data_IF_674965491630
#
_entry.id   IF_674965491630
#
_cell.length_a   1.000
_cell.length_b   1.000
_cell.length_c   1.000
_cell.angle_alpha   90.00
_cell.angle_beta   90.00
_cell.angle_gamma   90.00
#
_symmetry.space_group_name_H-M   'P 1'
#
loop_
_entity.id
_entity.type
_entity.pdbx_description
1 polymer ?
2 non-polymer ?
3 non-polymer ?
4 non-polymer ?
5 water ?
#
# COMPACT_ATOMS: atom_id res chain seq x y z
N UNK A 3 20.27 12.55 1.11
CA UNK A 3 20.65 11.78 2.30
C UNK A 3 19.65 10.67 2.65
N UNK A 4 18.33 10.95 2.66
CA UNK A 4 17.39 9.85 2.94
C UNK A 4 17.41 8.76 1.88
N UNK A 5 17.29 9.12 0.60
CA UNK A 5 17.32 8.12 -0.46
C UNK A 5 18.70 7.49 -0.61
N UNK A 6 19.76 8.27 -0.38
CA UNK A 6 21.12 7.76 -0.57
C UNK A 6 21.44 6.66 0.43
N UNK A 7 20.90 6.74 1.64
CA UNK A 7 21.09 5.66 2.60
C UNK A 7 20.13 4.51 2.34
N UNK A 8 18.90 4.82 1.91
CA UNK A 8 17.92 3.77 1.64
C UNK A 8 18.41 2.83 0.54
N UNK A 9 19.10 3.36 -0.46
CA UNK A 9 19.67 2.51 -1.51
C UNK A 9 20.95 1.83 -1.03
N UNK A 10 21.66 2.43 -0.08
CA UNK A 10 22.87 1.79 0.44
C UNK A 10 22.53 0.59 1.30
N UNK A 11 21.46 0.69 2.09
CA UNK A 11 21.02 -0.46 2.88
C UNK A 11 20.47 -1.56 1.96
N UNK A 12 19.92 -1.17 0.80
CA UNK A 12 19.47 -2.16 -0.17
C UNK A 12 20.63 -3.05 -0.62
N UNK A 13 21.79 -2.43 -0.89
CA UNK A 13 22.97 -3.22 -1.25
C UNK A 13 23.38 -4.13 -0.12
N UNK A 14 23.30 -3.65 1.13
CA UNK A 14 23.67 -4.46 2.28
C UNK A 14 22.70 -5.62 2.48
N UNK A 15 21.40 -5.38 2.24
CA UNK A 15 20.41 -6.44 2.38
C UNK A 15 20.58 -7.47 1.26
N UNK A 16 20.72 -7.00 0.02
CA UNK A 16 20.85 -7.92 -1.11
C UNK A 16 22.10 -8.77 -1.00
N UNK A 17 23.20 -8.18 -0.52
CA UNK A 17 24.44 -8.95 -0.39
C UNK A 17 24.29 -10.08 0.62
N UNK A 18 23.59 -9.82 1.73
CA UNK A 18 23.36 -10.86 2.71
C UNK A 18 22.48 -11.97 2.14
N UNK A 19 21.40 -11.60 1.45
CA UNK A 19 20.48 -12.61 0.94
C UNK A 19 21.16 -13.51 -0.09
N UNK A 20 21.94 -12.92 -1.01
CA UNK A 20 22.54 -13.71 -2.07
C UNK A 20 23.71 -14.53 -1.54
N UNK A 21 24.50 -13.98 -0.62
CA UNK A 21 25.59 -14.75 -0.02
C UNK A 21 25.05 -15.91 0.81
N UNK A 22 23.92 -15.72 1.49
CA UNK A 22 23.32 -16.80 2.25
C UNK A 22 22.89 -17.93 1.34
N UNK A 23 22.36 -17.60 0.16
CA UNK A 23 21.99 -18.63 -0.81
C UNK A 23 23.22 -19.35 -1.34
N UNK A 24 24.32 -18.63 -1.55
CA UNK A 24 25.53 -19.26 -2.07
C UNK A 24 26.21 -20.11 -1.00
N UNK A 25 26.31 -19.58 0.23
CA UNK A 25 27.06 -20.26 1.28
C UNK A 25 26.24 -21.30 2.03
N UNK A 26 24.98 -21.00 2.34
CA UNK A 26 24.16 -21.90 3.15
C UNK A 26 23.19 -22.74 2.34
N UNK A 27 22.69 -22.23 1.22
CA UNK A 27 21.69 -22.92 0.43
C UNK A 27 22.26 -23.56 -0.84
N UNK A 28 23.59 -23.55 -0.98
CA UNK A 28 24.28 -24.33 -2.02
C UNK A 28 23.81 -23.93 -3.42
N UNK A 29 23.74 -22.63 -3.66
CA UNK A 29 23.25 -22.09 -4.92
C UNK A 29 24.43 -21.75 -5.85
N UNK A 30 24.29 -22.12 -7.12
CA UNK A 30 25.29 -21.85 -8.14
C UNK A 30 25.24 -20.38 -8.56
N UNK A 31 26.32 -19.86 -9.15
CA UNK A 31 26.33 -18.44 -9.54
C UNK A 31 25.24 -18.06 -10.53
N UNK A 32 24.89 -18.96 -11.45
CA UNK A 32 23.88 -18.64 -12.47
C UNK A 32 22.54 -18.28 -11.83
N UNK A 33 22.14 -19.03 -10.80
CA UNK A 33 20.88 -18.73 -10.12
C UNK A 33 21.02 -17.57 -9.14
N UNK A 34 22.22 -17.34 -8.61
CA UNK A 34 22.44 -16.18 -7.75
C UNK A 34 22.29 -14.90 -8.55
N UNK A 35 22.94 -14.82 -9.72
CA UNK A 35 22.81 -13.65 -10.57
C UNK A 35 21.39 -13.51 -11.10
N UNK A 36 20.69 -14.62 -11.32
CA UNK A 36 19.30 -14.54 -11.75
C UNK A 36 18.43 -13.91 -10.66
N UNK A 37 18.63 -14.34 -9.41
CA UNK A 37 17.84 -13.77 -8.32
C UNK A 37 18.24 -12.33 -8.03
N UNK A 38 19.48 -11.94 -8.34
CA UNK A 38 19.85 -10.54 -8.23
C UNK A 38 19.06 -9.70 -9.23
N UNK A 39 18.99 -10.15 -10.48
CA UNK A 39 18.25 -9.41 -11.51
C UNK A 39 16.76 -9.39 -11.20
N UNK A 40 16.20 -10.51 -10.74
CA UNK A 40 14.79 -10.54 -10.39
C UNK A 40 14.50 -9.61 -9.21
N UNK A 41 15.42 -9.56 -8.24
CA UNK A 41 15.23 -8.68 -7.09
C UNK A 41 15.28 -7.21 -7.50
N UNK A 42 16.25 -6.85 -8.34
CA UNK A 42 16.36 -5.46 -8.79
C UNK A 42 15.19 -5.06 -9.68
N UNK A 43 14.64 -6.00 -10.44
CA UNK A 43 13.56 -5.67 -11.36
C UNK A 43 12.26 -5.40 -10.62
N UNK A 44 11.93 -6.23 -9.64
CA UNK A 44 10.65 -6.11 -8.95
C UNK A 44 10.67 -5.14 -7.78
N UNK A 45 11.83 -4.90 -7.18
CA UNK A 45 11.91 -4.06 -5.99
C UNK A 45 12.34 -2.62 -6.28
N UNK A 46 13.24 -2.43 -7.24
CA UNK A 46 13.73 -1.10 -7.58
C UNK A 46 12.92 -0.51 -8.73
N UNK A 47 12.99 0.81 -8.85
CA UNK A 47 12.35 1.55 -9.92
C UNK A 47 11.14 2.36 -9.47
N UNK A 48 10.45 1.91 -8.44
CA UNK A 48 9.26 2.59 -7.96
C UNK A 48 9.59 3.88 -7.25
N UNK A 49 8.58 4.41 -6.54
CA UNK A 49 8.71 5.66 -5.81
C UNK A 49 9.14 5.45 -4.36
N UNK A 50 9.07 4.22 -3.85
CA UNK A 50 9.50 3.89 -2.48
C UNK A 50 8.72 4.68 -1.44
N UNK A 51 7.42 4.91 -1.71
CA UNK A 51 6.61 5.72 -0.81
C UNK A 51 6.49 5.08 0.56
N UNK A 52 6.15 3.79 0.61
CA UNK A 52 5.98 3.12 1.89
C UNK A 52 7.30 2.99 2.63
N UNK A 53 8.37 2.62 1.93
CA UNK A 53 9.66 2.45 2.58
C UNK A 53 10.20 3.75 3.17
N UNK A 54 10.06 4.85 2.42
CA UNK A 54 10.58 6.12 2.90
C UNK A 54 9.77 6.68 4.06
N UNK A 55 8.52 6.24 4.22
CA UNK A 55 7.73 6.71 5.37
C UNK A 55 8.30 6.18 6.68
N UNK A 56 8.79 4.94 6.68
CA UNK A 56 9.41 4.38 7.87
C UNK A 56 10.61 5.21 8.29
N UNK A 57 11.44 5.61 7.32
CA UNK A 57 12.60 6.43 7.62
C UNK A 57 12.16 7.81 8.10
N UNK A 58 11.07 8.33 7.53
CA UNK A 58 10.60 9.67 7.91
C UNK A 58 10.08 9.69 9.35
N UNK A 59 9.42 8.62 9.78
CA UNK A 59 8.89 8.59 11.14
C UNK A 59 10.01 8.41 12.15
N UNK A 60 10.97 7.53 11.84
CA UNK A 60 12.06 7.27 12.78
C UNK A 60 12.93 8.50 12.99
N UNK A 61 13.10 9.33 11.96
CA UNK A 61 13.91 10.54 12.11
C UNK A 61 13.27 11.51 13.09
N UNK A 62 11.96 11.69 13.00
CA UNK A 62 11.25 12.63 13.85
C UNK A 62 11.24 12.21 15.31
N UNK A 63 11.38 10.92 15.59
CA UNK A 63 11.26 10.45 16.97
C UNK A 63 12.59 10.40 17.70
N UNK A 64 13.71 10.24 17.00
CA UNK A 64 15.01 10.30 17.66
C UNK A 64 15.47 11.74 17.85
N UNK A 65 15.16 12.62 16.89
CA UNK A 65 15.50 14.03 17.03
C UNK A 65 14.63 14.72 18.08
N UNK A 66 13.44 14.17 18.36
CA UNK A 66 12.47 14.78 19.25
C UNK A 66 12.06 13.74 20.29
N UNK A 67 13.00 13.40 21.18
CA UNK A 67 12.75 12.41 22.21
C UNK A 67 12.96 12.99 23.60
N UNK A 77 26.35 9.48 20.49
CA UNK A 77 25.01 8.90 20.44
C UNK A 77 24.90 7.80 19.41
N UNK A 78 25.37 6.61 19.78
CA UNK A 78 25.32 5.46 18.88
C UNK A 78 23.91 4.94 18.66
N UNK A 79 22.93 5.41 19.44
CA UNK A 79 21.56 4.96 19.25
C UNK A 79 20.98 5.46 17.94
N UNK A 80 21.49 6.58 17.42
CA UNK A 80 20.97 7.15 16.19
C UNK A 80 21.24 6.22 14.99
N UNK A 81 22.48 5.75 14.86
CA UNK A 81 22.83 4.89 13.73
C UNK A 81 22.04 3.59 13.76
N UNK A 82 21.73 3.07 14.95
CA UNK A 82 21.00 1.81 15.04
C UNK A 82 19.54 1.98 14.62
N UNK A 83 18.89 3.04 15.07
CA UNK A 83 17.47 3.23 14.74
C UNK A 83 17.30 3.54 13.27
N UNK A 84 18.16 4.40 12.71
CA UNK A 84 18.04 4.77 11.31
C UNK A 84 18.31 3.57 10.39
N UNK A 85 19.27 2.73 10.76
CA UNK A 85 19.53 1.53 9.97
C UNK A 85 18.38 0.54 10.07
N UNK A 86 17.81 0.39 11.27
CA UNK A 86 16.66 -0.50 11.43
C UNK A 86 15.46 0.00 10.64
N UNK A 87 15.28 1.33 10.57
CA UNK A 87 14.17 1.87 9.79
C UNK A 87 14.35 1.59 8.30
N UNK A 88 15.59 1.63 7.80
CA UNK A 88 15.83 1.34 6.40
C UNK A 88 15.55 -0.12 6.08
N UNK A 89 15.87 -1.02 7.01
CA UNK A 89 15.56 -2.43 6.80
C UNK A 89 14.06 -2.66 6.81
N UNK A 90 13.35 -2.00 7.74
CA UNK A 90 11.89 -2.11 7.75
C UNK A 90 11.28 -1.50 6.49
N UNK A 91 11.89 -0.42 5.99
CA UNK A 91 11.40 0.17 4.74
C UNK A 91 11.50 -0.79 3.57
N UNK A 92 12.61 -1.52 3.49
CA UNK A 92 12.75 -2.51 2.42
C UNK A 92 11.89 -3.74 2.65
N UNK A 93 11.53 -4.03 3.90
CA UNK A 93 10.57 -5.11 4.14
C UNK A 93 9.25 -4.83 3.46
N UNK A 94 8.75 -3.60 3.56
CA UNK A 94 7.49 -3.25 2.92
C UNK A 94 7.67 -3.15 1.41
N UNK A 95 8.79 -2.59 0.95
CA UNK A 95 9.04 -2.53 -0.48
C UNK A 95 9.13 -3.93 -1.08
N UNK A 96 9.77 -4.86 -0.38
CA UNK A 96 9.77 -6.25 -0.84
C UNK A 96 8.37 -6.84 -0.77
N UNK A 97 7.61 -6.52 0.27
CA UNK A 97 6.23 -7.01 0.37
C UNK A 97 5.37 -6.47 -0.75
N UNK A 98 5.58 -5.19 -1.13
CA UNK A 98 4.86 -4.64 -2.27
C UNK A 98 5.27 -5.34 -3.57
N UNK A 99 6.56 -5.64 -3.72
CA UNK A 99 7.01 -6.40 -4.87
C UNK A 99 6.37 -7.79 -4.89
N UNK A 100 6.21 -8.40 -3.71
CA UNK A 100 5.49 -9.66 -3.63
C UNK A 100 4.06 -9.52 -4.11
N UNK A 101 3.38 -8.43 -3.72
CA UNK A 101 2.01 -8.22 -4.18
C UNK A 101 1.95 -7.95 -5.68
N UNK A 102 2.94 -7.21 -6.20
CA UNK A 102 2.96 -6.91 -7.63
C UNK A 102 3.15 -8.18 -8.45
N UNK A 103 3.98 -9.11 -7.98
CA UNK A 103 4.17 -10.36 -8.70
C UNK A 103 2.89 -11.18 -8.68
N UNK A 104 2.20 -11.24 -7.54
CA UNK A 104 0.94 -11.95 -7.47
C UNK A 104 -0.09 -11.36 -8.42
N UNK A 105 -0.02 -10.06 -8.70
CA UNK A 105 -0.95 -9.45 -9.64
C UNK A 105 -0.63 -9.87 -11.07
N UNK A 106 0.65 -10.00 -11.40
CA UNK A 106 1.03 -10.43 -12.74
C UNK A 106 0.56 -11.85 -13.04
N UNK A 107 0.46 -12.69 -11.99
CA UNK A 107 -0.01 -14.06 -12.20
C UNK A 107 -1.50 -14.07 -12.50
N UNK A 108 -2.26 -13.19 -11.87
CA UNK A 108 -3.70 -13.14 -12.10
C UNK A 108 -4.03 -12.77 -13.54
N UNK A 109 -3.16 -12.02 -14.21
CA UNK A 109 -3.39 -11.63 -15.59
C UNK A 109 -2.17 -11.93 -16.47
N UNK A 124 3.77 -27.21 -19.67
CA UNK A 124 4.90 -27.00 -18.76
C UNK A 124 5.52 -25.61 -18.91
N UNK A 125 4.72 -24.56 -18.69
CA UNK A 125 5.19 -23.21 -18.86
C UNK A 125 6.10 -22.82 -17.71
N UNK A 126 7.37 -22.56 -18.02
CA UNK A 126 8.36 -22.30 -16.98
C UNK A 126 8.28 -20.85 -16.49
N UNK A 127 7.94 -19.90 -17.37
CA UNK A 127 7.86 -18.51 -16.96
C UNK A 127 6.74 -18.27 -15.94
N UNK A 128 5.71 -19.12 -15.92
CA UNK A 128 4.69 -19.00 -14.89
C UNK A 128 5.14 -19.71 -13.61
N UNK A 129 5.89 -20.81 -13.74
CA UNK A 129 6.46 -21.45 -12.56
C UNK A 129 7.44 -20.52 -11.85
N UNK A 130 8.25 -19.79 -12.61
CA UNK A 130 9.22 -18.87 -12.01
C UNK A 130 8.51 -17.68 -11.38
N UNK A 131 7.46 -17.17 -12.01
CA UNK A 131 6.72 -16.04 -11.45
C UNK A 131 6.11 -16.41 -10.10
N UNK A 132 5.48 -17.57 -10.02
CA UNK A 132 4.91 -18.04 -8.76
C UNK A 132 6.00 -18.22 -7.72
N UNK A 133 7.13 -18.81 -8.12
CA UNK A 133 8.23 -19.02 -7.19
C UNK A 133 8.86 -17.69 -6.77
N UNK A 134 8.97 -16.74 -7.71
CA UNK A 134 9.54 -15.44 -7.36
C UNK A 134 8.67 -14.70 -6.36
N UNK A 135 7.35 -14.84 -6.47
CA UNK A 135 6.47 -14.21 -5.50
C UNK A 135 6.64 -14.76 -4.11
N UNK A 136 6.86 -16.07 -3.99
CA UNK A 136 7.08 -16.68 -2.68
C UNK A 136 8.45 -16.32 -2.12
N UNK A 137 9.45 -16.17 -3.00
CA UNK A 137 10.79 -15.80 -2.52
C UNK A 137 10.81 -14.37 -1.99
N UNK A 138 10.14 -13.44 -2.68
CA UNK A 138 10.07 -12.06 -2.20
C UNK A 138 9.41 -12.00 -0.83
N UNK A 139 8.33 -12.76 -0.64
CA UNK A 139 7.68 -12.79 0.67
C UNK A 139 8.59 -13.37 1.74
N UNK A 140 9.37 -14.40 1.38
CA UNK A 140 10.28 -15.01 2.36
C UNK A 140 11.45 -14.09 2.67
N UNK A 141 11.87 -13.28 1.70
CA UNK A 141 13.01 -12.38 1.93
C UNK A 141 12.69 -11.33 2.98
N UNK A 142 11.41 -10.97 3.14
CA UNK A 142 11.04 -10.05 4.21
C UNK A 142 11.29 -10.67 5.58
N UNK A 143 11.07 -11.98 5.70
CA UNK A 143 11.34 -12.67 6.96
C UNK A 143 12.85 -12.82 7.18
N UNK A 144 13.59 -13.18 6.14
CA UNK A 144 15.01 -13.45 6.29
C UNK A 144 15.78 -12.19 6.65
N UNK A 145 15.46 -11.06 6.00
CA UNK A 145 16.15 -9.82 6.34
C UNK A 145 15.74 -9.31 7.71
N UNK A 146 14.55 -9.69 8.20
CA UNK A 146 14.15 -9.30 9.54
C UNK A 146 14.79 -10.19 10.60
N UNK A 147 14.84 -11.49 10.35
CA UNK A 147 15.46 -12.42 11.29
C UNK A 147 16.96 -12.18 11.43
N UNK A 148 17.60 -11.58 10.42
CA UNK A 148 19.04 -11.37 10.43
C UNK A 148 19.42 -10.05 11.10
N UNK A 149 18.96 -8.93 10.54
CA UNK A 149 19.36 -7.62 11.04
C UNK A 149 18.76 -7.30 12.40
N UNK A 150 17.66 -7.95 12.78
CA UNK A 150 16.98 -7.68 14.04
C UNK A 150 17.06 -8.86 15.00
N UNK A 151 18.07 -9.73 14.84
CA UNK A 151 18.16 -10.91 15.70
C UNK A 151 18.39 -10.54 17.15
N UNK A 152 19.09 -9.43 17.41
CA UNK A 152 19.38 -8.98 18.76
C UNK A 152 18.49 -7.81 19.18
N UNK A 153 17.34 -7.64 18.54
CA UNK A 153 16.43 -6.56 18.91
C UNK A 153 15.29 -7.09 19.75
N UNK A 154 14.91 -6.37 20.81
CA UNK A 154 13.80 -6.85 21.68
C UNK A 154 12.44 -6.82 21.00
N UNK A 155 12.32 -6.17 19.83
CA UNK A 155 11.04 -6.03 19.16
C UNK A 155 10.89 -6.96 17.96
N UNK A 156 11.81 -7.90 17.78
CA UNK A 156 11.77 -8.76 16.60
C UNK A 156 10.49 -9.58 16.55
N UNK A 157 10.11 -10.19 17.66
CA UNK A 157 8.89 -10.99 17.68
C UNK A 157 7.65 -10.15 17.48
N UNK A 158 7.61 -8.96 18.10
CA UNK A 158 6.46 -8.08 17.91
C UNK A 158 6.43 -7.50 16.50
N UNK A 159 7.60 -7.28 15.90
CA UNK A 159 7.64 -6.74 14.54
C UNK A 159 7.10 -7.76 13.54
N UNK A 160 7.56 -9.01 13.65
CA UNK A 160 7.09 -10.05 12.74
C UNK A 160 5.60 -10.30 12.90
N UNK A 161 5.07 -10.18 14.13
CA UNK A 161 3.66 -10.45 14.35
C UNK A 161 2.79 -9.38 13.68
N UNK A 162 3.10 -8.11 13.88
CA UNK A 162 2.34 -7.05 13.23
C UNK A 162 2.54 -7.07 11.73
N UNK A 163 3.72 -7.46 11.27
CA UNK A 163 3.98 -7.52 9.83
C UNK A 163 3.11 -8.59 9.16
N UNK A 164 3.11 -9.80 9.71
CA UNK A 164 2.33 -10.88 9.12
C UNK A 164 0.83 -10.67 9.30
N UNK A 165 0.42 -10.04 10.40
CA UNK A 165 -0.99 -9.76 10.60
C UNK A 165 -1.52 -8.77 9.56
N UNK A 166 -0.69 -7.80 9.17
CA UNK A 166 -1.12 -6.85 8.14
C UNK A 166 -1.10 -7.50 6.77
N UNK A 167 -0.12 -8.38 6.52
CA UNK A 167 -0.13 -9.15 5.28
C UNK A 167 -1.36 -10.04 5.19
N UNK A 168 -1.75 -10.64 6.31
CA UNK A 168 -3.01 -11.38 6.36
C UNK A 168 -4.19 -10.45 6.13
N UNK A 169 -4.12 -9.24 6.67
CA UNK A 169 -5.18 -8.26 6.46
C UNK A 169 -5.33 -7.91 4.98
N UNK A 170 -4.21 -7.73 4.28
CA UNK A 170 -4.26 -7.39 2.86
C UNK A 170 -4.88 -8.50 2.04
N UNK A 171 -4.58 -9.76 2.37
CA UNK A 171 -5.18 -10.88 1.65
C UNK A 171 -6.67 -10.95 1.89
N UNK A 172 -7.10 -10.70 3.13
CA UNK A 172 -8.54 -10.62 3.41
C UNK A 172 -9.15 -9.46 2.64
N UNK A 173 -8.42 -8.34 2.55
CA UNK A 173 -8.94 -7.20 1.80
C UNK A 173 -9.10 -7.50 0.32
N UNK A 174 -8.19 -8.30 -0.24
CA UNK A 174 -8.30 -8.65 -1.65
C UNK A 174 -9.50 -9.57 -1.90
N UNK A 175 -9.90 -10.35 -0.89
CA UNK A 175 -11.08 -11.19 -1.03
C UNK A 175 -12.35 -10.35 -1.08
N UNK A 176 -12.40 -9.27 -0.29
CA UNK A 176 -13.54 -8.37 -0.35
C UNK A 176 -13.61 -7.65 -1.69
N UNK A 177 -12.45 -7.28 -2.24
CA UNK A 177 -12.43 -6.53 -3.50
C UNK A 177 -12.76 -7.45 -4.68
N UNK A 178 -12.25 -8.68 -4.68
CA UNK A 178 -12.47 -9.57 -5.81
C UNK A 178 -13.91 -10.04 -5.85
N UNK A 179 -14.50 -10.32 -4.69
CA UNK A 179 -15.86 -10.85 -4.62
C UNK A 179 -16.90 -9.77 -4.34
N UNK A 180 -16.60 -8.52 -4.67
CA UNK A 180 -17.54 -7.44 -4.39
C UNK A 180 -18.75 -7.46 -5.32
N UNK A 181 -18.70 -8.20 -6.42
CA UNK A 181 -19.83 -8.28 -7.35
C UNK A 181 -20.39 -9.69 -7.46
N UNK A 182 -19.95 -10.62 -6.62
CA UNK A 182 -20.48 -11.98 -6.58
C UNK A 182 -20.81 -12.36 -5.14
N UNK A 183 -21.79 -13.24 -4.98
CA UNK A 183 -22.11 -13.86 -3.70
C UNK A 183 -23.11 -15.00 -3.87
N UNK A 199 -24.99 -6.38 -7.20
CA UNK A 199 -24.70 -5.01 -6.81
C UNK A 199 -25.18 -4.72 -5.40
N UNK A 200 -25.50 -5.79 -4.65
CA UNK A 200 -25.98 -5.61 -3.28
C UNK A 200 -24.90 -5.02 -2.39
N UNK A 201 -23.65 -5.43 -2.58
CA UNK A 201 -22.53 -4.97 -1.76
C UNK A 201 -21.92 -3.68 -2.28
N UNK A 202 -22.57 -2.99 -3.20
CA UNK A 202 -22.07 -1.71 -3.72
C UNK A 202 -22.59 -0.57 -2.85
N UNK A 203 -22.03 -0.49 -1.65
CA UNK A 203 -22.38 0.54 -0.68
C UNK A 203 -21.12 1.30 -0.26
N UNK A 204 -21.34 2.45 0.38
CA UNK A 204 -20.21 3.27 0.83
C UNK A 204 -19.52 2.65 2.04
N UNK A 205 -20.26 1.96 2.90
CA UNK A 205 -19.65 1.31 4.04
C UNK A 205 -18.80 0.12 3.62
N UNK A 206 -19.30 -0.68 2.66
CA UNK A 206 -18.50 -1.79 2.15
C UNK A 206 -17.30 -1.29 1.36
N UNK A 207 -17.44 -0.15 0.68
CA UNK A 207 -16.28 0.46 0.02
C UNK A 207 -15.21 0.81 1.04
N UNK A 208 -15.62 1.34 2.20
CA UNK A 208 -14.67 1.64 3.26
C UNK A 208 -14.04 0.36 3.82
N UNK A 209 -14.81 -0.73 3.86
CA UNK A 209 -14.24 -2.00 4.31
C UNK A 209 -13.16 -2.50 3.36
N UNK A 210 -13.40 -2.38 2.05
CA UNK A 210 -12.41 -2.83 1.08
C UNK A 210 -11.14 -2.01 1.21
N UNK A 211 -11.26 -0.68 1.16
CA UNK A 211 -10.09 0.19 1.22
C UNK A 211 -9.33 -0.02 2.53
N UNK A 212 -10.05 -0.28 3.62
CA UNK A 212 -9.41 -0.45 4.91
C UNK A 212 -8.44 -1.62 4.89
N UNK A 213 -8.91 -2.79 4.45
CA UNK A 213 -8.10 -4.00 4.52
C UNK A 213 -7.25 -4.23 3.28
N UNK A 214 -7.70 -3.78 2.11
CA UNK A 214 -6.93 -4.00 0.89
C UNK A 214 -5.76 -3.03 0.77
N UNK A 215 -5.96 -1.78 1.21
CA UNK A 215 -4.97 -0.73 1.01
C UNK A 215 -4.50 -0.09 2.32
N UNK A 216 -5.44 0.36 3.16
CA UNK A 216 -5.10 1.30 4.23
C UNK A 216 -4.15 0.72 5.27
N UNK A 217 -4.20 -0.58 5.51
CA UNK A 217 -3.41 -1.15 6.60
C UNK A 217 -1.93 -1.24 6.23
N UNK A 218 -1.62 -1.76 5.04
CA UNK A 218 -0.23 -1.98 4.67
C UNK A 218 0.40 -0.81 3.93
N UNK A 219 -0.40 0.15 3.47
CA UNK A 219 0.16 1.31 2.77
C UNK A 219 0.39 2.49 3.69
N UNK A 220 -0.47 2.69 4.68
CA UNK A 220 -0.38 3.84 5.57
C UNK A 220 -0.14 3.47 7.02
N UNK A 221 -0.84 2.48 7.56
CA UNK A 221 -0.67 2.15 8.98
C UNK A 221 0.61 1.36 9.22
N UNK A 222 0.95 0.44 8.32
CA UNK A 222 2.14 -0.39 8.52
C UNK A 222 3.43 0.42 8.53
N UNK A 223 3.71 1.31 7.56
CA UNK A 223 4.96 2.07 7.62
C UNK A 223 5.03 2.98 8.84
N UNK A 224 3.91 3.53 9.30
CA UNK A 224 3.91 4.37 10.49
C UNK A 224 4.26 3.55 11.73
N UNK A 225 3.66 2.37 11.86
CA UNK A 225 3.90 1.54 13.04
C UNK A 225 5.34 1.05 13.07
N UNK A 226 5.88 0.65 11.90
CA UNK A 226 7.26 0.19 11.85
C UNK A 226 8.23 1.31 12.22
N UNK A 227 7.89 2.56 11.91
CA UNK A 227 8.69 3.68 12.37
C UNK A 227 8.63 3.86 13.87
N UNK A 228 7.47 3.57 14.48
CA UNK A 228 7.34 3.68 15.93
C UNK A 228 8.07 2.55 16.65
N UNK A 229 8.15 1.38 16.03
CA UNK A 229 8.74 0.22 16.69
C UNK A 229 10.27 0.35 16.74
N UNK A 230 10.88 0.71 15.61
CA UNK A 230 12.33 0.85 15.59
C UNK A 230 12.77 2.03 16.45
N UNK A 231 11.91 3.03 16.62
CA UNK A 231 12.17 4.13 17.53
C UNK A 231 11.75 3.81 18.96
N UNK A 232 11.16 2.64 19.19
CA UNK A 232 10.77 2.16 20.51
C UNK A 232 9.79 3.10 21.20
N UNK A 233 9.07 3.92 20.43
CA UNK A 233 8.05 4.81 20.94
C UNK A 233 6.64 4.29 20.67
N UNK A 234 6.49 2.97 20.54
CA UNK A 234 5.18 2.41 20.25
C UNK A 234 4.15 2.68 21.35
N UNK A 235 4.44 2.49 22.65
CA UNK A 235 3.45 2.80 23.68
C UNK A 235 3.31 4.28 24.00
N UNK A 236 3.96 5.17 23.26
CA UNK A 236 3.92 6.60 23.52
C UNK A 236 3.02 7.34 22.54
N UNK A 237 2.18 6.64 21.79
CA UNK A 237 1.30 7.25 20.80
C UNK A 237 -0.11 6.69 20.98
N UNK A 238 -1.10 7.51 20.62
CA UNK A 238 -2.49 7.09 20.62
C UNK A 238 -2.73 6.30 19.34
N UNK A 239 -2.78 4.97 19.46
CA UNK A 239 -2.97 4.12 18.29
C UNK A 239 -4.35 4.25 17.70
N UNK A 240 -5.35 4.65 18.49
CA UNK A 240 -6.67 4.86 17.94
C UNK A 240 -6.73 6.02 16.96
N UNK A 241 -6.09 7.13 17.31
CA UNK A 241 -6.02 8.27 16.40
C UNK A 241 -5.14 7.92 15.20
N UNK A 242 -4.06 7.17 15.44
CA UNK A 242 -3.18 6.78 14.35
C UNK A 242 -3.89 5.85 13.38
N UNK A 243 -4.59 4.84 13.90
CA UNK A 243 -5.35 3.94 13.02
C UNK A 243 -6.43 4.70 12.26
N UNK A 244 -7.14 5.59 12.95
CA UNK A 244 -8.20 6.35 12.29
C UNK A 244 -7.63 7.26 11.20
N UNK A 245 -6.42 7.79 11.41
CA UNK A 245 -5.79 8.60 10.38
C UNK A 245 -5.44 7.78 9.15
N UNK A 246 -4.87 6.60 9.35
CA UNK A 246 -4.47 5.75 8.23
C UNK A 246 -5.67 5.35 7.40
N UNK A 247 -6.83 5.10 8.04
CA UNK A 247 -8.02 4.74 7.29
C UNK A 247 -8.54 5.92 6.48
N UNK A 248 -8.48 7.13 7.05
CA UNK A 248 -8.95 8.31 6.33
C UNK A 248 -8.04 8.65 5.16
N UNK A 249 -6.72 8.59 5.35
CA UNK A 249 -5.80 8.85 4.25
C UNK A 249 -5.82 7.73 3.23
N UNK A 250 -5.98 6.49 3.69
CA UNK A 250 -6.10 5.39 2.75
C UNK A 250 -7.37 5.49 1.91
N UNK A 251 -8.48 5.88 2.54
CA UNK A 251 -9.72 6.07 1.80
C UNK A 251 -9.66 7.30 0.90
N UNK A 252 -8.96 8.34 1.35
CA UNK A 252 -8.83 9.54 0.52
C UNK A 252 -8.07 9.24 -0.77
N UNK A 253 -6.93 8.55 -0.64
CA UNK A 253 -6.13 8.21 -1.81
C UNK A 253 -6.87 7.27 -2.75
N UNK A 254 -7.71 6.38 -2.21
CA UNK A 254 -8.39 5.41 -3.07
C UNK A 254 -9.46 6.08 -3.92
N UNK A 255 -10.18 7.06 -3.35
CA UNK A 255 -11.17 7.79 -4.12
C UNK A 255 -10.49 8.56 -5.25
N UNK A 256 -9.37 9.21 -4.95
CA UNK A 256 -8.61 9.88 -6.00
C UNK A 256 -8.06 8.87 -7.00
N UNK A 257 -7.65 7.69 -6.52
CA UNK A 257 -7.13 6.66 -7.42
C UNK A 257 -8.23 6.09 -8.31
N UNK A 258 -9.46 5.99 -7.79
CA UNK A 258 -10.56 5.46 -8.59
C UNK A 258 -10.96 6.43 -9.70
N UNK A 259 -10.97 7.73 -9.40
CA UNK A 259 -11.32 8.72 -10.41
C UNK A 259 -10.27 8.75 -11.50
N UNK A 260 -8.99 8.69 -11.13
CA UNK A 260 -7.94 8.69 -12.14
C UNK A 260 -7.99 7.43 -13.00
N UNK A 261 -8.37 6.30 -12.40
CA UNK A 261 -8.52 5.08 -13.17
C UNK A 261 -9.60 5.19 -14.23
N UNK A 262 -10.55 6.11 -14.06
CA UNK A 262 -11.66 6.27 -14.99
C UNK A 262 -11.43 7.39 -16.00
N UNK A 263 -11.00 8.56 -15.55
CA UNK A 263 -10.95 9.75 -16.40
C UNK A 263 -9.55 10.15 -16.84
N UNK A 264 -8.53 9.87 -16.05
CA UNK A 264 -7.17 10.21 -16.46
C UNK A 264 -6.78 9.38 -17.67
N UNK A 265 -6.29 9.98 -18.75
CA UNK A 265 -5.96 9.23 -19.97
C UNK A 265 -4.87 8.20 -19.69
N UNK A 266 -4.76 7.18 -20.54
CA UNK A 266 -3.78 6.10 -20.26
C UNK A 266 -2.34 6.58 -20.15
N UNK A 267 -1.94 7.56 -20.96
CA UNK A 267 -0.55 8.01 -20.90
C UNK A 267 -0.28 8.85 -19.66
N UNK A 268 -1.28 9.58 -19.16
CA UNK A 268 -1.13 10.40 -17.98
C UNK A 268 -1.36 9.62 -16.69
N UNK A 269 -1.76 8.35 -16.77
CA UNK A 269 -2.01 7.53 -15.60
C UNK A 269 -0.91 6.51 -15.33
N UNK A 270 -0.10 6.17 -16.33
CA UNK A 270 0.89 5.13 -16.19
C UNK A 270 0.36 3.73 -16.41
N UNK A 271 -0.91 3.58 -16.76
CA UNK A 271 -1.53 2.29 -17.00
C UNK A 271 -2.78 2.51 -17.84
N UNK A 272 -3.62 1.49 -17.94
CA UNK A 272 -4.89 1.58 -18.65
C UNK A 272 -6.00 1.32 -17.64
N UNK A 273 -6.95 2.26 -17.55
CA UNK A 273 -8.06 2.12 -16.64
C UNK A 273 -8.93 0.91 -16.93
N UNK A 274 -9.23 0.13 -15.90
CA UNK A 274 -9.96 -1.12 -16.10
C UNK A 274 -11.01 -1.40 -15.02
N UNK A 275 -11.33 -0.42 -14.16
CA UNK A 275 -12.29 -0.68 -13.10
C UNK A 275 -13.70 -0.92 -13.65
N UNK A 276 -14.07 -0.23 -14.73
CA UNK A 276 -15.41 -0.40 -15.29
C UNK A 276 -15.57 -1.79 -15.89
N UNK A 277 -14.60 -2.20 -16.72
CA UNK A 277 -14.69 -3.51 -17.35
C UNK A 277 -14.64 -4.64 -16.31
N UNK A 278 -13.89 -4.45 -15.23
CA UNK A 278 -13.78 -5.45 -14.19
C UNK A 278 -14.92 -5.40 -13.17
N UNK A 279 -15.87 -4.48 -13.35
CA UNK A 279 -17.02 -4.34 -12.46
C UNK A 279 -16.58 -4.13 -11.01
N UNK A 280 -15.59 -3.26 -10.82
CA UNK A 280 -15.04 -3.02 -9.49
C UNK A 280 -15.98 -2.13 -8.68
N UNK A 281 -15.96 -2.33 -7.36
CA UNK A 281 -16.73 -1.52 -6.42
C UNK A 281 -15.96 -0.24 -6.12
N UNK A 282 -15.90 0.62 -7.13
CA UNK A 282 -15.18 1.88 -7.02
C UNK A 282 -16.04 2.93 -6.32
N UNK A 283 -15.39 4.00 -5.89
CA UNK A 283 -16.11 5.11 -5.27
C UNK A 283 -17.10 5.74 -6.25
N UNK A 284 -16.77 5.76 -7.54
CA UNK A 284 -17.69 6.33 -8.53
C UNK A 284 -18.95 5.48 -8.66
N UNK A 285 -18.80 4.16 -8.60
CA UNK A 285 -19.96 3.28 -8.77
C UNK A 285 -20.93 3.40 -7.59
N UNK A 286 -20.40 3.38 -6.36
CA UNK A 286 -21.28 3.44 -5.20
C UNK A 286 -21.90 4.83 -5.04
N UNK A 287 -21.18 5.88 -5.44
CA UNK A 287 -21.74 7.22 -5.38
C UNK A 287 -22.79 7.43 -6.46
N UNK A 288 -22.60 6.80 -7.63
CA UNK A 288 -23.61 6.90 -8.69
C UNK A 288 -24.90 6.19 -8.29
N UNK A 289 -24.79 4.98 -7.74
CA UNK A 289 -25.97 4.20 -7.41
C UNK A 289 -26.84 4.85 -6.34
N UNK A 290 -26.27 5.76 -5.55
CA UNK A 290 -27.04 6.40 -4.49
C UNK A 290 -27.83 7.60 -4.96
N UNK A 291 -27.45 8.22 -6.08
CA UNK A 291 -28.09 9.45 -6.54
C UNK A 291 -28.59 9.33 -7.97
N UNK A 292 -28.90 8.13 -8.41
CA UNK A 292 -29.38 7.89 -9.77
C UNK A 292 -30.84 7.44 -9.74
N UNK A 293 -31.52 7.65 -10.86
CA UNK A 293 -32.90 7.22 -11.01
C UNK A 293 -32.94 5.72 -11.34
N UNK A 294 -34.16 5.19 -11.48
CA UNK A 294 -34.29 3.76 -11.77
C UNK A 294 -33.76 3.42 -13.15
N UNK A 295 -34.03 4.26 -14.15
CA UNK A 295 -33.51 4.00 -15.48
C UNK A 295 -32.00 4.17 -15.54
N UNK A 296 -31.47 5.17 -14.85
CA UNK A 296 -30.02 5.38 -14.83
C UNK A 296 -29.31 4.23 -14.13
N UNK A 297 -29.91 3.69 -13.07
CA UNK A 297 -29.37 2.49 -12.44
C UNK A 297 -29.54 1.29 -13.37
N UNK A 298 -30.68 1.21 -14.08
CA UNK A 298 -30.88 0.14 -15.04
C UNK A 298 -29.87 0.23 -16.18
N UNK A 299 -29.64 1.45 -16.70
CA UNK A 299 -28.65 1.62 -17.75
C UNK A 299 -27.23 1.40 -17.23
N UNK A 300 -27.00 1.68 -15.95
CA UNK A 300 -25.70 1.42 -15.36
C UNK A 300 -25.45 -0.08 -15.23
N UNK A 301 -26.43 -0.82 -14.70
CA UNK A 301 -26.27 -2.26 -14.55
C UNK A 301 -26.17 -2.96 -15.89
N UNK A 302 -26.79 -2.42 -16.94
CA UNK A 302 -26.72 -3.06 -18.25
C UNK A 302 -25.42 -2.78 -18.97
N UNK A 303 -24.63 -1.81 -18.51
CA UNK A 303 -23.37 -1.46 -19.14
C UNK A 303 -22.15 -1.73 -18.28
N UNK A 304 -22.31 -1.79 -16.96
CA UNK A 304 -21.17 -1.99 -16.07
C UNK A 304 -20.65 -3.42 -16.16
N UNK A 305 -19.33 -3.56 -16.05
CA UNK A 305 -18.70 -4.87 -16.09
C UNK A 305 -18.47 -5.43 -17.47
N UNK A 306 -18.59 -4.62 -18.52
CA UNK A 306 -18.41 -5.08 -19.89
C UNK A 306 -17.14 -4.50 -20.48
N UNK A 307 -16.59 -5.19 -21.48
CA UNK A 307 -15.39 -4.77 -22.16
C UNK A 307 -15.62 -4.02 -23.46
N UNK A 308 -16.87 -3.86 -23.88
CA UNK A 308 -17.17 -3.12 -25.10
C UNK A 308 -16.75 -1.66 -24.95
N UNK A 309 -16.13 -1.13 -25.99
CA UNK A 309 -15.63 0.25 -25.94
C UNK A 309 -16.76 1.25 -25.70
N UNK A 310 -17.95 0.96 -26.24
CA UNK A 310 -19.07 1.89 -26.12
C UNK A 310 -19.91 1.65 -24.87
N UNK A 311 -19.89 0.43 -24.32
CA UNK A 311 -20.55 0.22 -23.03
C UNK A 311 -19.78 0.87 -21.89
N UNK A 312 -18.45 0.91 -22.00
CA UNK A 312 -17.64 1.62 -21.01
C UNK A 312 -17.84 3.12 -21.15
N UNK A 313 -17.90 3.62 -22.39
CA UNK A 313 -18.17 5.03 -22.60
C UNK A 313 -19.56 5.42 -22.14
N UNK A 314 -20.52 4.48 -22.21
CA UNK A 314 -21.84 4.75 -21.65
C UNK A 314 -21.78 4.88 -20.13
N UNK A 315 -20.93 4.08 -19.49
CA UNK A 315 -20.76 4.19 -18.05
C UNK A 315 -20.11 5.52 -17.69
N UNK A 316 -19.06 5.91 -18.42
CA UNK A 316 -18.43 7.20 -18.18
C UNK A 316 -19.41 8.35 -18.44
N UNK A 317 -20.27 8.20 -19.44
CA UNK A 317 -21.28 9.22 -19.70
C UNK A 317 -22.23 9.35 -18.52
N UNK A 318 -22.66 8.23 -17.94
CA UNK A 318 -23.51 8.28 -16.75
C UNK A 318 -22.77 8.89 -15.57
N UNK A 319 -21.46 8.66 -15.46
CA UNK A 319 -20.69 9.29 -14.39
C UNK A 319 -20.60 10.80 -14.59
N UNK A 320 -20.40 11.24 -15.83
CA UNK A 320 -20.30 12.66 -16.11
C UNK A 320 -21.65 13.36 -15.94
N UNK A 321 -22.71 12.76 -16.47
CA UNK A 321 -24.04 13.37 -16.45
C UNK A 321 -24.68 13.38 -15.08
N UNK A 322 -23.98 12.89 -14.04
CA UNK A 322 -24.51 12.91 -12.68
C UNK A 322 -23.75 13.88 -11.78
N UNK A 323 -22.83 14.67 -12.34
CA UNK A 323 -22.03 15.63 -11.58
C UNK A 323 -21.28 14.93 -10.44
N UNK A 324 -20.75 13.74 -10.73
CA UNK A 324 -20.06 12.97 -9.69
C UNK A 324 -18.75 13.62 -9.29
N UNK A 325 -18.00 14.14 -10.25
CA UNK A 325 -16.75 14.83 -9.92
C UNK A 325 -16.98 16.16 -9.22
N UNK A 326 -18.23 16.60 -9.10
CA UNK A 326 -18.55 17.68 -8.20
C UNK A 326 -18.66 17.16 -6.78
N UNK A 327 -19.27 15.98 -6.63
CA UNK A 327 -19.30 15.31 -5.34
C UNK A 327 -17.90 14.86 -4.93
N UNK A 328 -17.03 14.60 -5.90
CA UNK A 328 -15.66 14.19 -5.60
C UNK A 328 -14.90 15.30 -4.87
N UNK A 329 -15.10 16.55 -5.29
CA UNK A 329 -14.39 17.66 -4.66
C UNK A 329 -14.84 17.84 -3.21
N UNK A 330 -16.16 17.83 -2.98
CA UNK A 330 -16.66 18.02 -1.63
C UNK A 330 -16.31 16.85 -0.74
N UNK A 331 -16.37 15.62 -1.27
CA UNK A 331 -16.05 14.45 -0.46
C UNK A 331 -14.58 14.46 -0.03
N UNK A 332 -13.68 14.83 -0.96
CA UNK A 332 -12.27 14.87 -0.61
C UNK A 332 -11.97 16.02 0.34
N UNK A 333 -12.64 17.16 0.19
CA UNK A 333 -12.45 18.26 1.11
C UNK A 333 -12.93 17.91 2.51
N UNK A 334 -14.00 17.11 2.61
CA UNK A 334 -14.48 16.67 3.91
C UNK A 334 -13.50 15.71 4.58
N UNK A 335 -12.92 14.80 3.80
CA UNK A 335 -11.92 13.89 4.35
C UNK A 335 -10.67 14.66 4.75
N UNK A 336 -10.23 15.58 3.89
CA UNK A 336 -9.02 16.35 4.19
C UNK A 336 -9.19 17.17 5.46
N UNK A 337 -10.40 17.69 5.71
CA UNK A 337 -10.65 18.41 6.95
C UNK A 337 -10.58 17.48 8.16
N UNK A 338 -11.03 16.22 7.99
CA UNK A 338 -10.92 15.26 9.08
C UNK A 338 -9.47 14.85 9.32
N UNK A 339 -8.63 14.90 8.29
CA UNK A 339 -7.22 14.57 8.48
C UNK A 339 -6.52 15.65 9.29
N UNK A 340 -6.83 16.92 9.01
CA UNK A 340 -6.21 18.02 9.74
C UNK A 340 -6.56 17.97 11.21
N UNK A 341 -7.78 17.53 11.53
CA UNK A 341 -8.23 17.54 12.93
C UNK A 341 -7.58 16.43 13.73
N UNK A 342 -7.52 15.22 13.17
CA UNK A 342 -6.97 14.08 13.90
C UNK A 342 -5.47 14.23 14.14
N UNK A 343 -4.77 14.96 13.26
CA UNK A 343 -3.34 15.20 13.48
C UNK A 343 -3.13 16.03 14.73
N UNK A 344 -4.04 16.95 15.03
CA UNK A 344 -3.88 17.80 16.21
C UNK A 344 -4.14 17.02 17.49
N UNK A 345 -5.11 16.11 17.47
CA UNK A 345 -5.34 15.25 18.64
C UNK A 345 -4.12 14.39 18.93
N UNK A 346 -3.42 13.94 17.89
CA UNK A 346 -2.26 13.10 18.05
C UNK A 346 -1.02 13.87 18.49
N UNK A 347 -0.97 15.18 18.22
CA UNK A 347 0.19 15.97 18.59
C UNK A 347 0.20 16.32 20.07
N UNK A 348 -0.96 16.39 20.71
CA UNK A 348 -1.02 16.73 22.12
C UNK A 348 -0.28 15.70 22.98
N UNK A 349 -0.18 14.45 22.50
CA UNK A 349 0.57 13.42 23.18
C UNK A 349 1.80 12.95 22.42
N UNK A 350 1.87 13.21 21.11
CA UNK A 350 3.00 12.81 20.28
C UNK A 350 3.25 13.88 19.24
N UNK A 351 3.99 14.93 19.60
CA UNK A 351 4.19 16.06 18.67
C UNK A 351 5.04 15.72 17.46
N UNK A 352 6.23 15.14 17.69
CA UNK A 352 7.11 14.83 16.58
C UNK A 352 6.55 13.78 15.64
N UNK A 353 5.69 12.90 16.16
CA UNK A 353 5.08 11.88 15.31
C UNK A 353 4.09 12.51 14.34
N UNK A 354 3.34 13.52 14.80
CA UNK A 354 2.38 14.18 13.92
C UNK A 354 3.06 14.93 12.79
N UNK A 355 4.28 15.44 13.02
CA UNK A 355 5.00 16.15 11.97
C UNK A 355 5.33 15.23 10.81
N UNK A 356 5.69 13.97 11.11
CA UNK A 356 5.94 13.00 10.06
C UNK A 356 4.66 12.54 9.36
N UNK A 357 3.51 12.63 10.04
CA UNK A 357 2.26 12.27 9.39
C UNK A 357 1.77 13.40 8.50
N UNK A 358 2.04 14.66 8.87
CA UNK A 358 1.75 15.77 7.97
C UNK A 358 2.57 15.68 6.69
N UNK A 359 3.78 15.13 6.77
CA UNK A 359 4.58 14.91 5.57
C UNK A 359 3.99 13.78 4.74
N UNK A 360 3.56 12.69 5.38
CA UNK A 360 2.92 11.60 4.64
C UNK A 360 1.60 12.04 4.04
N UNK A 361 0.83 12.85 4.78
CA UNK A 361 -0.43 13.36 4.24
C UNK A 361 -0.20 14.32 3.09
N UNK A 362 0.94 15.01 3.07
CA UNK A 362 1.24 15.89 1.95
C UNK A 362 1.56 15.14 0.68
N UNK A 363 2.17 13.96 0.80
CA UNK A 363 2.49 13.16 -0.38
C UNK A 363 1.26 12.55 -1.04
N UNK A 364 0.14 12.48 -0.32
CA UNK A 364 -1.13 12.05 -0.90
C UNK A 364 -1.94 13.24 -1.40
N UNK A 365 -1.94 14.33 -0.64
CA UNK A 365 -2.68 15.53 -1.02
C UNK A 365 -1.92 16.34 -2.06
X LIG B 1 -2.44 -8.56 -3.43
X LIG B 1 -2.27 -6.25 -4.10
X LIG B 1 -3.16 -4.47 -2.83
X LIG B 1 -3.20 -10.64 -1.70
X LIG B 1 -1.96 -3.95 -4.79
X LIG B 1 -3.04 -9.71 -3.93
X LIG B 1 -2.21 -8.46 -2.05
X LIG B 1 -1.75 -5.32 -5.00
X LIG B 1 -3.42 -10.74 -3.08
X LIG B 1 -2.59 -9.49 -1.19
X LIG B 1 -2.07 -7.57 -4.30
X LIG B 1 -2.66 -3.56 -3.70
X LIG B 1 -1.48 -3.02 -5.63
X LIG B 1 -2.96 -5.79 -3.04
X LIG B 1 -4.19 -12.18 -3.72
X LIG C 1 19.85 -16.06 -16.79
X LIG C 1 19.06 -14.87 -16.65
X LIG C 1 19.16 -17.22 -16.02
X LIG C 1 19.91 -18.42 -16.25
X LIG C 1 19.23 -19.61 -15.79
X LIG C 1 18.65 -19.32 -14.38
X LIG C 1 18.03 -20.52 -13.90
X LIG D 1 -11.07 0.03 -6.06
X LIG D 1 -10.49 -0.17 -4.70
X LIG D 1 -12.50 -1.06 -6.26
X LIG D 1 -9.96 -0.69 -7.31
#
# INVERSE_FOLDING_TARGET
GPMPMQMFMQVYDEIQMFLLEELELKFDMDPNRVRYLRKMMDTTCLGGKYNRGLTVIDVAESLLSLSPNNNGEEDDGARRKRVLHDACVCGWMIEFLQAHYLVEDDIMDNSVTRRGKPCWYRHPDVTVQCAINDGLLLKSWTHMMAMHFFADRPFLQDLLCRFNRVDYTTAVGQLYDVTSMFDSNKLDPDVSQPTTTDFAEFTLSNYKRIVKYKTAYYTYLLPLVMGLIVSEALPTVDMGVTEELAMLMGEYFQVQDDVMDCFTPPERLGKVGTDIQDAKCSWLAVTFLAKASSAQVAEFKANYGSGDSEKVATVRRLYEEADLQGDYVAYEAAVAEQVKELIEKLRLCSPGFAASVETLWGKTYKRQK
PBY C2 C3 C11 C12 C10 C4 C5 C6 C8 C9 N1 N14 N15 N7 CL13
PEG C1 O1 C2 O2 C3 C4 O4
DMS S O C1 C2
#
